data_IF_067002897720
#
_entry.id   IF_067002897720
#
_cell.length_a   1.000
_cell.length_b   1.000
_cell.length_c   1.000
_cell.angle_alpha   90.00
_cell.angle_beta   90.00
_cell.angle_gamma   90.00
#
_symmetry.space_group_name_H-M   'P 1'
#
loop_
_entity.id
_entity.type
_entity.pdbx_description
1 polymer ?
#
# COMPACT_ATOMS: atom_id res chain seq x y z
N UNK A 1 8.42 -25.49 -8.43
CA UNK A 1 8.98 -24.01 -8.08
C UNK A 1 7.62 -22.83 -8.71
N UNK A 2 6.74 -22.50 -7.96
CA UNK A 2 5.62 -22.21 -8.81
C UNK A 2 5.93 -20.82 -8.91
N UNK A 3 4.83 -20.17 -10.17
CA UNK A 3 5.44 -18.36 -10.88
C UNK A 3 4.78 -17.96 -10.25
N UNK A 4 4.33 -17.45 -8.78
CA UNK A 4 3.69 -16.46 -7.88
C UNK A 4 4.49 -15.08 -7.72
N UNK A 5 6.24 -15.24 -7.75
CA UNK A 5 7.05 -14.29 -7.59
C UNK A 5 7.39 -13.13 -8.50
N UNK A 6 6.43 -13.46 -9.41
CA UNK A 6 7.13 -12.20 -11.12
C UNK A 6 5.92 -11.47 -11.11
N UNK A 7 4.80 -11.92 -10.81
CA UNK A 7 3.77 -10.83 -10.31
C UNK A 7 3.85 -10.01 -9.30
N UNK A 8 4.56 -10.58 -7.84
CA UNK A 8 4.00 -10.16 -6.75
C UNK A 8 4.54 -7.64 -6.88
N UNK A 9 5.56 -7.89 -7.74
CA UNK A 9 5.94 -6.39 -7.72
C UNK A 9 4.86 -5.68 -8.25
N UNK A 10 4.60 -5.57 -9.15
CA UNK A 10 3.37 -4.85 -9.96
C UNK A 10 1.72 -4.86 -9.42
N UNK A 11 2.14 -5.95 -8.61
CA UNK A 11 0.73 -6.01 -7.68
C UNK A 11 0.82 -5.32 -6.27
N UNK A 12 1.83 -5.07 -5.42
CA UNK A 12 2.02 -4.31 -4.59
C UNK A 12 2.32 -3.18 -5.28
N UNK A 13 2.93 -2.64 -6.15
CA UNK A 13 2.72 -1.61 -6.71
C UNK A 13 1.67 -0.33 -7.07
N UNK A 14 0.50 -1.40 -7.32
CA UNK A 14 -1.01 -1.22 -8.02
C UNK A 14 -1.58 -1.17 -6.69
N UNK A 15 -1.22 -1.69 -5.60
CA UNK A 15 -1.99 -1.63 -4.15
C UNK A 15 -1.68 -0.37 -3.20
N UNK A 16 -0.43 0.12 -3.64
CA UNK A 16 0.44 1.58 -3.15
C UNK A 16 -0.58 2.46 -3.64
N UNK A 17 -0.15 2.75 -5.08
CA UNK A 17 -1.19 3.57 -5.91
C UNK A 17 -2.47 3.75 -5.41
N UNK A 18 -3.35 2.54 -5.30
CA UNK A 18 -4.49 2.53 -5.00
C UNK A 18 -4.69 3.30 -3.02
N UNK A 19 -3.83 2.73 -2.58
CA UNK A 19 -4.08 2.90 -1.32
C UNK A 19 -3.66 4.51 -1.01
N UNK A 20 -2.96 5.06 -1.60
CA UNK A 20 -2.62 6.37 -1.55
C UNK A 20 -3.71 7.87 -1.89
N UNK A 21 -4.70 6.70 -2.98
CA UNK A 21 -6.18 6.91 -3.18
C UNK A 21 -6.82 7.43 -1.97
N UNK A 22 -7.05 5.95 -1.55
CA UNK A 22 -8.45 6.07 -0.24
C UNK A 22 -7.85 6.38 0.80
N UNK A 23 -6.47 6.80 1.19
CA UNK A 23 -6.18 7.53 2.33
C UNK A 23 -6.23 8.78 2.61
N UNK A 24 -6.10 9.30 1.06
CA UNK A 24 -6.39 11.05 0.77
C UNK A 24 -7.93 11.30 0.26
N UNK A 25 -8.95 10.49 0.57
CA UNK A 25 -9.73 10.45 0.17
C UNK A 25 -10.59 10.41 1.75
N UNK A 26 -10.13 9.13 2.41
CA UNK A 26 -10.41 9.09 3.95
C UNK A 26 -10.35 10.51 4.81
N UNK A 27 -8.62 10.92 4.83
CA UNK A 27 -8.39 12.10 5.49
C UNK A 27 -9.00 13.07 4.99
N UNK A 28 -9.77 13.43 3.90
CA UNK A 28 -10.65 14.83 3.51
C UNK A 28 -11.61 14.70 3.84
N UNK A 29 -12.08 13.31 4.00
CA UNK A 29 -13.43 12.95 4.56
C UNK A 29 -13.37 13.47 6.36
N UNK A 30 -12.51 13.01 6.73
CA UNK A 30 -12.39 13.07 8.16
C UNK A 30 -12.00 14.83 9.04
N UNK A 31 -11.59 15.24 7.58
CA UNK A 31 -11.08 16.60 8.21
C UNK A 31 -12.29 17.23 7.75
N UNK A 32 -13.12 17.31 6.81
CA UNK A 32 -14.27 17.75 6.60
C UNK A 32 -15.53 17.51 7.68
N UNK A 33 -15.32 16.41 7.85
CA UNK A 33 -16.49 15.82 9.10
C UNK A 33 -15.63 15.22 10.49
N UNK A 34 -15.01 15.97 11.35
CA UNK A 34 -14.64 14.99 12.26
C UNK A 34 -15.61 14.20 12.99
N UNK A 35 -16.65 14.36 13.47
CA UNK A 35 -17.51 13.01 13.81
C UNK A 35 -17.44 12.11 13.45
N UNK A 36 -17.18 11.71 11.97
CA UNK A 36 -17.18 10.43 11.57
C UNK A 36 -15.79 9.56 12.01
N UNK A 37 -14.85 10.54 12.39
CA UNK A 37 -13.99 9.45 13.18
C UNK A 37 -14.38 8.27 14.07
N UNK A 38 -15.24 8.74 14.73
CA UNK A 38 -16.17 7.22 15.97
C UNK A 38 -16.74 6.47 14.99
N UNK A 39 -17.70 6.05 13.94
CA UNK A 39 -18.15 5.30 13.04
C UNK A 39 -17.64 4.96 12.17
N UNK A 40 -16.50 5.30 11.59
CA UNK A 40 -14.87 5.27 10.64
C UNK A 40 -13.88 4.72 11.34
N UNK A 41 -14.04 4.69 12.47
CA UNK A 41 -12.49 4.11 13.13
C UNK A 41 -12.09 3.00 12.55
N UNK A 42 -12.69 2.08 12.24
CA UNK A 42 -12.37 0.37 11.83
C UNK A 42 -11.71 0.44 10.46
N UNK A 43 -12.46 1.59 9.50
CA UNK A 43 -11.80 2.58 8.53
C UNK A 43 -10.44 2.58 8.50
N UNK A 44 -10.06 3.58 9.11
CA UNK A 44 -8.99 4.27 9.39
C UNK A 44 -8.01 3.40 10.00
N UNK A 45 -7.83 2.51 11.28
CA UNK A 45 -7.16 1.26 11.53
C UNK A 45 -7.19 0.43 10.07
N UNK A 46 -7.81 0.17 9.49
CA UNK A 46 -7.50 -0.93 8.37
C UNK A 46 -6.91 -0.05 7.24
N UNK A 47 -6.77 0.98 6.92
CA UNK A 47 -6.10 2.02 6.14
C UNK A 47 -4.83 2.01 6.71
N UNK A 48 -4.25 2.09 7.68
CA UNK A 48 -3.35 2.20 8.20
C UNK A 48 -3.04 0.85 8.36
N UNK A 49 -3.29 -0.20 9.07
CA UNK A 49 -2.74 -1.46 8.78
C UNK A 49 -2.31 -1.92 7.00
N UNK A 50 -3.12 -1.67 6.39
CA UNK A 50 -2.53 -2.19 4.82
C UNK A 50 -1.67 -1.15 4.31
N UNK A 51 -1.71 0.40 4.53
CA UNK A 51 -0.31 0.95 4.28
C UNK A 51 0.90 0.63 5.20
N UNK A 52 0.52 0.23 6.24
CA UNK A 52 2.17 -0.05 7.00
C UNK A 52 2.61 -1.83 6.47
N UNK A 53 1.70 -2.59 5.91
CA UNK A 53 1.96 -4.33 5.77
C UNK A 53 2.41 -3.44 3.98
N UNK A 54 2.04 -2.91 3.12
CA UNK A 54 2.80 -2.52 2.11
C UNK A 54 4.07 -2.13 2.03
N UNK A 55 4.18 -0.95 2.83
CA UNK A 55 5.61 -0.24 3.24
C UNK A 55 6.69 -1.90 3.71
N UNK A 56 6.07 -2.25 4.81
CA UNK A 56 7.05 -3.32 4.97
C UNK A 56 7.40 -4.37 3.74
N UNK A 57 6.37 -4.75 3.12
CA UNK A 57 6.55 -5.27 1.78
C UNK A 57 8.06 -5.05 0.72
N UNK A 58 7.42 -3.75 0.33
CA UNK A 58 8.46 -2.92 -0.21
C UNK A 58 9.84 -3.17 0.48
N UNK A 59 10.05 -2.55 1.85
CA UNK A 59 11.22 -2.41 2.04
C UNK A 59 11.86 -3.57 1.89
N UNK A 60 11.25 -4.60 2.81
CA UNK A 60 12.28 -6.09 2.46
C UNK A 60 12.33 -6.76 1.33
N UNK A 61 11.80 -6.11 -0.14
CA UNK A 61 11.98 -6.52 -0.89
C UNK A 61 12.85 -5.72 -2.29
N UNK A 62 12.65 -4.65 -1.92
CA UNK A 62 13.01 -3.36 -2.88
C UNK A 62 15.06 -3.75 -2.31
N UNK A 63 15.53 -4.45 -0.78
CA UNK A 63 16.95 -4.69 -0.69
C UNK A 63 17.27 -5.95 -0.91
N UNK A 64 16.43 -6.97 -1.66
CA UNK A 64 16.34 -8.15 -1.94
C UNK A 64 16.06 -8.50 -3.93
N UNK A 65 16.34 -7.60 -4.80
CA UNK A 65 15.65 -7.74 -5.98
C UNK A 65 16.69 -8.36 -7.00
N UNK A 66 16.41 -9.35 -7.27
CA UNK A 66 17.32 -10.04 -8.36
C UNK A 66 17.22 -9.36 -9.55
N UNK A 67 18.33 -9.04 -10.39
CA UNK A 67 18.47 -8.57 -11.36
C UNK A 67 17.73 -9.39 -12.86
N UNK A 68 16.34 -10.09 -12.57
CA UNK A 68 15.86 -11.13 -13.40
C UNK A 68 14.10 -9.96 -13.36
N UNK A 69 14.14 -9.49 -12.04
CA UNK A 69 12.65 -8.68 -11.78
C UNK A 69 13.29 -7.06 -12.30
N UNK A 70 11.77 -6.38 -12.97
CA UNK A 70 11.82 -5.05 -12.90
C UNK A 70 11.99 -4.17 -11.76
N UNK A 71 12.77 -3.62 -11.39
CA UNK A 71 13.47 -2.67 -10.64
C UNK A 71 12.12 -1.55 -10.32
N UNK A 72 11.22 -1.44 -11.35
CA UNK A 72 10.53 0.05 -11.39
C UNK A 72 9.37 -0.85 -10.27
N UNK A 73 8.86 -1.77 -10.44
CA UNK A 73 8.04 -2.14 -9.53
C UNK A 73 8.82 -2.59 -8.25
N UNK A 74 9.79 -2.58 -7.21
CA UNK A 74 10.39 -2.48 -6.66
C UNK A 74 10.80 -0.76 -5.44
N UNK A 75 9.96 -0.01 -6.75
CA UNK A 75 10.74 1.74 -6.37
C UNK A 75 9.27 1.67 -6.01
N UNK A 76 9.12 3.30 -5.06
CA UNK A 76 8.00 4.09 -5.07
C UNK A 76 8.86 5.62 -5.30
N UNK A 77 7.78 6.37 -6.15
CA UNK A 77 7.75 7.71 -6.55
C UNK A 77 7.23 8.50 -6.11
#
# INVERSE_FOLDING_TARGET
MTPHSLHSGQLHRNRRAFLRGAVRELEALLADQPGLLGPKALYVFMALSFCRDEVSWLVRHAEHVTKTKTPEDYSDR
#
